data_IF_531149539097
#
_entry.id   IF_531149539097
#
_cell.length_a   1.000
_cell.length_b   1.000
_cell.length_c   1.000
_cell.angle_alpha   90.00
_cell.angle_beta   90.00
_cell.angle_gamma   90.00
#
_symmetry.space_group_name_H-M   'P 1'
#
loop_
_entity.id
_entity.type
_entity.pdbx_description
1 polymer ?
#
# COMPACT_ATOMS: atom_id res chain seq x y z
N UNK A 1 8.02 19.70 0.93
CA UNK A 1 8.37 18.58 0.11
C UNK A 1 8.98 17.53 1.12
N UNK A 2 10.55 18.22 1.35
CA UNK A 2 11.31 17.35 2.13
C UNK A 2 11.17 16.68 3.69
N UNK A 3 10.14 17.60 4.63
CA UNK A 3 9.19 16.94 5.67
C UNK A 3 9.14 15.46 5.25
N UNK A 4 7.53 15.85 4.35
CA UNK A 4 7.12 14.40 3.91
C UNK A 4 8.29 13.08 3.76
N UNK A 5 9.15 13.11 2.74
CA UNK A 5 10.24 12.40 2.39
C UNK A 5 10.80 11.88 3.63
N UNK A 6 11.08 12.69 4.55
CA UNK A 6 11.81 12.44 5.62
C UNK A 6 10.63 11.61 6.88
N UNK A 7 9.78 12.14 6.86
CA UNK A 7 8.74 11.17 7.19
C UNK A 7 7.77 10.03 6.85
N UNK A 8 7.82 9.95 5.51
CA UNK A 8 7.58 8.24 4.77
C UNK A 8 8.63 7.85 4.90
N UNK A 9 10.05 8.07 5.06
CA UNK A 9 11.08 6.75 5.02
C UNK A 9 11.23 6.61 6.46
N UNK A 10 11.15 7.45 7.49
CA UNK A 10 11.46 6.86 8.92
C UNK A 10 10.28 5.86 8.55
N UNK A 11 8.82 6.28 8.87
CA UNK A 11 7.61 4.83 8.80
C UNK A 11 8.10 3.94 8.27
N UNK A 12 8.64 3.98 7.08
CA UNK A 12 9.14 3.15 6.06
C UNK A 12 10.12 2.11 6.87
N UNK A 13 11.39 2.49 7.09
CA UNK A 13 12.29 2.00 8.09
C UNK A 13 11.13 0.73 9.04
N UNK A 14 10.39 1.33 10.41
CA UNK A 14 9.92 0.96 11.15
C UNK A 14 9.05 -0.13 10.78
N UNK A 15 8.63 -0.51 9.45
CA UNK A 15 7.50 -1.22 8.57
C UNK A 15 8.30 -2.35 7.99
N UNK A 16 10.14 -1.90 8.00
CA UNK A 16 10.87 -2.66 6.74
C UNK A 16 11.36 -3.88 8.09
N UNK A 17 11.56 -2.96 9.45
CA UNK A 17 11.84 -4.03 10.24
C UNK A 17 11.02 -5.24 10.52
N UNK A 18 9.55 -5.25 10.48
CA UNK A 18 8.70 -6.58 11.00
C UNK A 18 8.78 -7.16 9.43
N UNK A 19 9.70 -6.79 8.48
CA UNK A 19 9.60 -8.00 7.34
C UNK A 19 10.61 -9.23 7.93
N UNK A 20 11.59 -9.38 8.17
CA UNK A 20 12.36 -10.21 9.12
C UNK A 20 12.34 -11.17 9.34
N UNK A 21 11.88 -11.45 10.72
CA UNK A 21 10.64 -12.46 11.67
C UNK A 21 9.55 -12.92 10.78
N UNK A 22 8.90 -12.20 9.35
CA UNK A 22 7.39 -13.03 8.97
C UNK A 22 8.36 -13.49 7.31
N UNK A 23 9.04 -12.92 7.25
CA UNK A 23 9.49 -13.66 5.93
C UNK A 23 11.28 -13.53 5.29
N UNK A 24 11.99 -14.86 5.68
CA UNK A 24 13.19 -15.20 5.08
C UNK A 24 13.15 -14.74 3.41
N UNK A 25 14.68 -14.82 3.06
CA UNK A 25 15.74 -14.58 1.70
C UNK A 25 14.52 -13.65 0.82
N UNK A 26 13.98 -12.66 1.07
CA UNK A 26 13.59 -11.62 0.11
C UNK A 26 14.61 -10.43 0.02
N UNK A 27 14.54 -9.71 -1.08
CA UNK A 27 15.38 -8.81 -1.88
C UNK A 27 14.84 -7.14 -0.68
N UNK A 28 16.31 -6.57 -0.10
CA UNK A 28 16.25 -5.31 0.18
C UNK A 28 15.03 -4.49 -0.05
N UNK A 29 14.57 -4.27 -1.60
CA UNK A 29 14.13 -3.00 -1.95
C UNK A 29 12.71 -3.63 -2.21
N UNK A 30 12.31 -4.95 -1.98
CA UNK A 30 11.16 -5.65 -1.30
C UNK A 30 10.62 -5.62 0.03
N UNK A 31 11.62 -5.04 0.82
CA UNK A 31 11.41 -5.21 1.95
C UNK A 31 11.13 -3.99 2.37
N UNK A 32 11.39 -2.65 1.66
CA UNK A 32 11.77 -1.15 1.47
C UNK A 32 10.32 -1.27 1.26
N UNK A 33 9.58 -1.76 0.22
CA UNK A 33 8.31 -1.63 -0.27
C UNK A 33 7.09 -2.22 0.86
N UNK A 34 7.37 -3.04 1.25
CA UNK A 34 6.41 -4.15 2.16
C UNK A 34 6.37 -2.56 3.55
N UNK A 35 7.53 -2.31 3.87
CA UNK A 35 7.93 -1.31 5.01
C UNK A 35 7.02 -0.24 4.92
N UNK A 36 7.35 0.68 3.64
CA UNK A 36 6.58 1.59 3.71
C UNK A 36 5.00 1.55 3.84
N UNK A 37 4.42 0.19 3.03
CA UNK A 37 2.79 -0.15 3.62
C UNK A 37 2.53 -0.41 4.70
N UNK A 38 3.36 -1.55 5.71
CA UNK A 38 2.99 -1.79 6.93
C UNK A 38 3.28 -0.70 7.59
N UNK A 39 4.53 0.44 7.45
CA UNK A 39 4.93 1.44 8.55
C UNK A 39 3.77 2.50 8.46
N UNK A 40 3.27 2.70 7.23
CA UNK A 40 2.35 3.81 6.78
C UNK A 40 0.67 3.35 7.26
N UNK A 41 0.66 2.37 7.76
CA UNK A 41 -0.71 1.09 7.71
C UNK A 41 -0.64 1.33 9.26
N UNK A 42 0.73 1.42 9.90
CA UNK A 42 0.98 1.22 11.38
C UNK A 42 0.34 2.93 12.15
N UNK A 43 1.53 3.44 11.39
CA UNK A 43 1.04 5.27 11.65
C UNK A 43 -0.13 5.73 11.58
N UNK A 44 -0.58 5.15 10.53
CA UNK A 44 -2.44 5.71 10.35
C UNK A 44 -3.18 5.56 11.85
N UNK A 45 -3.07 3.77 11.72
CA UNK A 45 -3.99 3.34 12.70
C UNK A 45 -3.42 3.36 14.31
N UNK A 46 -2.38 3.71 14.84
CA UNK A 46 -1.79 4.00 15.90
C UNK A 46 -2.08 5.54 15.95
N UNK A 47 -2.02 7.08 15.24
CA UNK A 47 -2.04 7.78 14.76
C UNK A 47 -3.60 8.40 14.84
N UNK A 48 -5.12 7.63 14.50
CA UNK A 48 -5.77 7.61 14.53
C UNK A 48 -6.28 7.57 16.00
N UNK A 49 -5.92 6.14 17.03
CA UNK A 49 -5.85 5.98 17.76
C UNK A 49 -5.70 6.96 18.76
N UNK A 50 -4.48 7.56 19.02
CA UNK A 50 -3.79 8.54 19.66
C UNK A 50 -4.81 9.92 19.86
N UNK A 51 -4.80 10.51 18.20
CA UNK A 51 -5.77 11.58 18.02
C UNK A 51 -7.52 11.54 18.30
N UNK A 52 -8.22 10.12 18.55
CA UNK A 52 -9.14 9.86 18.93
C UNK A 52 -9.32 10.35 20.67
N UNK A 53 -7.98 9.92 21.14
CA UNK A 53 -8.25 10.18 22.49
C UNK A 53 -8.04 11.62 22.78
N UNK A 54 -6.69 12.06 22.19
CA UNK A 54 -5.76 13.46 22.77
C UNK A 54 -6.25 14.42 22.09
N UNK A 55 -6.71 14.28 20.56
CA UNK A 55 -6.90 15.28 19.26
C UNK A 55 -5.49 15.13 18.54
N UNK A 56 -5.74 15.47 17.42
CA UNK A 56 -4.78 15.51 16.10
C UNK A 56 -4.17 16.70 16.38
N UNK A 57 -2.43 16.57 16.79
CA UNK A 57 -1.63 17.52 16.86
C UNK A 57 0.05 16.96 17.04
N UNK A 58 0.48 18.00 16.61
CA UNK A 58 2.36 17.74 16.62
C UNK A 58 2.79 16.72 17.32
N UNK A 59 2.10 16.46 18.68
CA UNK A 59 2.49 15.49 19.95
C UNK A 59 1.83 14.54 19.48
N UNK A 60 0.49 14.25 19.49
CA UNK A 60 -0.23 13.06 19.25
C UNK A 60 0.79 12.23 17.72
N UNK A 61 0.75 13.18 16.77
CA UNK A 61 1.41 13.06 15.36
C UNK A 61 3.29 11.92 15.54
N UNK A 62 3.84 12.89 16.19
CA UNK A 62 5.00 12.32 17.10
C UNK A 62 5.15 11.16 17.96
N UNK A 63 3.73 10.93 18.56
CA UNK A 63 3.88 9.75 19.02
C UNK A 63 3.47 8.86 18.42
N UNK A 64 2.87 8.93 17.20
CA UNK A 64 2.50 7.83 16.03
C UNK A 64 3.52 7.30 15.72
N UNK A 65 4.40 8.11 15.00
CA UNK A 65 5.87 7.92 14.40
C UNK A 65 6.73 7.05 15.34
N UNK A 66 6.64 7.44 16.78
CA UNK A 66 7.60 6.41 17.75
C UNK A 66 6.71 4.93 17.59
N UNK A 67 5.54 4.71 17.95
CA UNK A 67 4.81 3.60 17.86
C UNK A 67 5.10 2.73 16.32
N UNK A 68 5.56 3.30 15.58
CA UNK A 68 5.27 3.43 13.58
C UNK A 68 7.52 2.98 13.78
N UNK A 69 7.91 3.42 14.92
CA UNK A 69 9.31 2.84 14.73
C UNK A 69 9.62 1.90 16.06
N UNK A 70 8.71 1.19 16.50
CA UNK A 70 8.95 0.68 17.53
C UNK A 70 9.65 -0.67 17.31
N UNK A 71 9.34 -1.48 15.91
CA UNK A 71 9.88 -2.55 15.62
C UNK A 71 11.50 -2.65 15.13
N UNK A 72 11.91 -1.67 15.09
CA UNK A 72 13.26 -1.72 14.85
C UNK A 72 14.31 -1.85 16.11
N UNK A 73 13.36 -2.15 16.85
CA UNK A 73 14.08 -2.74 18.56
C UNK A 73 14.10 -4.32 17.62
N UNK A 74 13.49 -4.75 16.64
CA UNK A 74 13.87 -6.34 16.19
C UNK A 74 15.68 -5.97 15.45
N UNK A 75 15.78 -5.22 15.23
CA UNK A 75 17.23 -4.85 14.92
C UNK A 75 18.14 -5.08 16.20
N UNK A 76 18.15 -5.08 17.19
CA UNK A 76 18.84 -5.12 18.31
C UNK A 76 18.85 -6.61 18.18
N UNK A 77 18.40 -7.62 17.85
CA UNK A 77 18.56 -8.83 18.25
C UNK A 77 19.86 -9.63 16.39
N UNK A 78 20.75 -10.14 17.45
CA UNK A 78 21.78 -10.93 16.44
C UNK A 78 21.50 -11.04 15.23
N UNK A 79 20.40 -12.01 14.61
CA UNK A 79 20.00 -12.78 13.70
C UNK A 79 19.24 -11.94 12.80
N UNK A 80 18.51 -11.02 13.35
CA UNK A 80 17.65 -9.82 12.64
C UNK A 80 18.59 -8.54 12.11
N UNK A 81 19.49 -8.26 12.88
CA UNK A 81 20.72 -7.32 12.43
C UNK A 81 21.67 -8.12 11.45
N UNK A 82 22.23 -9.39 11.60
CA UNK A 82 22.96 -9.67 10.49
C UNK A 82 22.34 -9.98 9.29
N UNK A 83 21.47 -10.34 9.37
CA UNK A 83 20.07 -10.66 8.27
C UNK A 83 20.33 -8.72 7.39
N UNK A 84 19.89 -8.04 7.98
CA UNK A 84 19.66 -6.84 7.97
C UNK A 84 20.75 -6.00 7.16
N UNK A 85 22.37 -6.36 8.04
CA UNK A 85 23.31 -6.14 7.08
C UNK A 85 24.17 -6.47 5.65
N UNK A 86 23.45 -7.94 6.01
CA UNK A 86 23.59 -8.75 4.49
C UNK A 86 22.72 -8.00 3.51
N UNK A 87 21.61 -7.98 3.79
CA UNK A 87 21.08 -7.37 2.59
C UNK A 87 21.13 -5.88 2.47
N UNK A 88 21.33 -5.20 3.33
CA UNK A 88 22.25 -3.40 3.22
C UNK A 88 23.13 -3.33 2.31
N UNK A 89 24.43 -4.34 2.41
CA UNK A 89 25.80 -4.90 2.09
C UNK A 89 25.40 -5.07 0.46
N UNK A 90 24.45 -6.23 0.13
CA UNK A 90 24.29 -6.54 -1.37
C UNK A 90 23.52 -5.73 -2.02
N UNK A 91 22.66 -4.60 -1.28
CA UNK A 91 22.16 -3.86 -2.12
C UNK A 91 23.11 -2.59 -2.77
N UNK A 92 23.91 -2.24 -1.68
CA UNK A 92 24.80 -1.32 -2.25
C UNK A 92 26.10 -2.03 -3.08
N UNK A 93 26.15 -3.34 -2.87
CA UNK A 93 27.23 -3.95 -4.00
C UNK A 93 26.73 -4.14 -5.62
N UNK A 94 24.91 -3.62 -5.36
CA UNK A 94 24.79 -3.69 -6.61
C UNK A 94 24.70 -2.55 -7.42
N UNK A 95 24.96 -1.48 -6.96
CA UNK A 95 25.32 -0.09 -7.17
C UNK A 95 27.03 -0.21 -8.13
N UNK A 96 27.52 -1.10 -7.47
CA UNK A 96 29.32 -1.24 -8.09
C UNK A 96 29.17 -2.14 -8.85
N UNK A 97 29.87 -2.04 -10.28
CA UNK A 97 30.04 -2.28 -11.28
C UNK A 97 28.65 -2.31 -12.40
N UNK A 98 29.32 -1.91 -13.53
CA UNK A 98 28.55 -1.56 -14.69
C UNK A 98 28.19 -2.93 -15.07
N UNK A 99 26.85 -3.34 -14.96
CA UNK A 99 26.32 -4.63 -16.35
C UNK A 99 24.63 -4.62 -16.79
N UNK A 100 24.96 -4.86 -18.12
CA UNK A 100 23.75 -4.35 -18.89
C UNK A 100 22.43 -4.84 -18.34
N UNK A 101 22.53 -5.63 -17.37
CA UNK A 101 20.88 -6.66 -16.85
C UNK A 101 21.03 -5.99 -15.23
N UNK A 102 21.97 -5.24 -14.83
CA UNK A 102 21.44 -3.95 -13.45
C UNK A 102 21.68 -2.83 -14.28
N UNK A 103 21.84 -2.43 -15.53
CA UNK A 103 21.43 -1.10 -16.32
C UNK A 103 19.80 -1.56 -16.38
N UNK A 104 19.30 -2.41 -17.08
CA UNK A 104 17.88 -2.48 -17.69
C UNK A 104 16.98 -2.63 -16.01
N UNK A 105 17.06 -3.13 -15.44
CA UNK A 105 16.38 -3.22 -14.07
C UNK A 105 16.84 -1.64 -13.25
N UNK A 106 17.40 -0.87 -13.25
CA UNK A 106 17.64 0.14 -12.99
C UNK A 106 16.38 0.91 -14.07
N UNK A 107 16.94 0.60 -15.21
CA UNK A 107 15.95 1.34 -16.43
C UNK A 107 14.31 1.18 -15.91
N UNK A 108 14.20 0.17 -15.49
CA UNK A 108 12.48 -0.31 -15.45
C UNK A 108 12.09 0.40 -14.00
N UNK A 109 12.87 0.66 -13.51
CA UNK A 109 12.16 1.57 -11.96
C UNK A 109 12.49 2.60 -11.93
N UNK A 110 13.59 3.25 -12.64
CA UNK A 110 13.70 4.56 -12.73
C UNK A 110 12.68 4.89 -14.15
N UNK A 111 12.53 4.41 -14.77
CA UNK A 111 10.87 4.50 -15.68
C UNK A 111 9.24 5.22 -15.05
N UNK A 112 9.47 3.75 -14.29
CA UNK A 112 8.34 4.13 -13.24
C UNK A 112 8.54 4.77 -12.49
N UNK A 113 9.43 5.19 -11.60
CA UNK A 113 9.29 6.47 -10.75
C UNK A 113 9.31 7.81 -11.87
N UNK A 114 9.92 7.59 -13.03
CA UNK A 114 9.86 9.24 -13.31
C UNK A 114 7.92 9.16 -13.85
N UNK A 115 7.56 8.22 -14.33
CA UNK A 115 6.46 8.17 -14.71
C UNK A 115 5.53 8.52 -13.58
N UNK A 116 5.35 7.94 -12.36
CA UNK A 116 4.37 8.36 -11.34
C UNK A 116 4.82 9.05 -10.72
N UNK A 117 5.67 9.94 -10.54
CA UNK A 117 6.06 11.33 -10.48
C UNK A 117 5.51 12.62 -11.27
N UNK A 118 5.77 12.20 -12.38
CA UNK A 118 4.78 13.26 -13.61
C UNK A 118 2.92 12.98 -13.31
N UNK A 119 2.84 11.83 -13.03
CA UNK A 119 1.25 11.42 -12.93
C UNK A 119 0.72 12.45 -11.50
N UNK A 120 1.35 11.62 -10.58
CA UNK A 120 1.01 12.12 -8.97
C UNK A 120 1.94 13.54 -8.60
N UNK A 121 2.24 14.34 -9.26
CA UNK A 121 2.71 15.62 -10.04
C UNK A 121 1.69 16.84 -10.17
N UNK A 122 0.92 15.95 -10.80
CA UNK A 122 -0.28 16.18 -11.29
C UNK A 122 -1.39 16.34 -10.78
N UNK A 123 -1.69 15.59 -9.81
CA UNK A 123 -2.79 14.81 -9.15
C UNK A 123 -3.06 16.12 -8.23
N UNK A 124 -2.42 16.99 -7.81
CA UNK A 124 -3.00 18.32 -6.73
C UNK A 124 -1.48 19.07 -7.50
N UNK A 125 -1.89 20.30 -8.15
CA UNK A 125 -0.84 21.84 -8.33
C UNK A 125 -1.54 22.95 -7.72
N UNK A 126 -0.87 23.27 -7.55
CA UNK A 126 -1.18 24.90 -6.80
C UNK A 126 -0.43 26.24 -7.57
N UNK A 127 -1.23 27.12 -8.17
CA UNK A 127 -1.14 28.15 -8.52
C UNK A 127 -1.71 29.60 -7.75
N UNK A 128 -1.11 31.10 -8.16
CA UNK A 128 -1.78 32.09 -7.83
C UNK A 128 -3.08 31.86 -8.07
N UNK A 129 -3.98 31.12 -8.64
CA UNK A 129 -5.67 31.22 -8.70
C UNK A 129 -6.39 30.06 -7.90
N UNK A 130 -5.38 29.35 -7.38
CA UNK A 130 -6.03 27.99 -6.46
C UNK A 130 -5.37 26.97 -6.49
N UNK A 131 -6.27 25.70 -6.40
CA UNK A 131 -5.50 24.65 -6.09
C UNK A 131 -6.12 23.80 -7.11
N UNK A 132 -5.71 23.06 -8.24
CA UNK A 132 -5.81 22.65 -9.58
C UNK A 132 -5.73 21.03 -9.93
N UNK A 133 -6.01 19.98 -10.57
CA UNK A 133 -5.45 19.16 -10.69
C UNK A 133 -5.75 18.81 -12.27
N UNK A 134 -4.78 17.75 -13.00
CA UNK A 134 -4.60 17.05 -14.24
C UNK A 134 -5.40 16.40 -14.74
N UNK A 135 -5.82 15.84 -13.55
CA UNK A 135 -6.57 14.52 -14.19
C UNK A 135 -8.18 15.26 -14.02
N UNK A 136 -9.45 14.45 -14.90
CA UNK A 136 -10.36 15.05 -14.73
C UNK A 136 -11.61 14.34 -13.83
N UNK A 137 -10.94 12.94 -14.07
CA UNK A 137 -11.25 11.48 -13.28
C UNK A 137 -11.43 12.18 -11.68
N UNK A 138 -9.76 13.26 -11.25
CA UNK A 138 -9.94 13.26 -9.90
C UNK A 138 -10.61 14.84 -9.76
N UNK A 139 -11.26 15.46 -10.21
CA UNK A 139 -11.98 16.90 -10.10
C UNK A 139 -12.98 16.42 -8.67
N UNK A 140 -13.70 15.50 -8.73
CA UNK A 140 -14.48 15.05 -7.52
C UNK A 140 -14.01 14.45 -6.50
N UNK A 141 -12.59 13.88 -6.65
CA UNK A 141 -11.76 13.18 -5.27
C UNK A 141 -10.96 13.84 -4.63
N UNK A 142 -10.69 14.79 -5.31
CA UNK A 142 -9.64 15.67 -4.74
C UNK A 142 -10.12 16.63 -3.59
N UNK A 143 -11.21 17.40 -3.64
CA UNK A 143 -11.87 18.16 -3.42
C UNK A 143 -12.78 16.78 -1.87
N UNK A 144 -12.89 16.02 -2.23
CA UNK A 144 -13.35 15.05 -1.19
C UNK A 144 -11.88 14.80 0.21
N UNK A 145 -10.77 14.39 -0.63
CA UNK A 145 -9.72 14.13 -0.05
C UNK A 145 -9.12 15.39 0.81
N UNK A 146 -9.31 16.45 -0.01
CA UNK A 146 -8.85 17.70 0.68
C UNK A 146 -9.58 17.99 1.74
N UNK A 147 -11.36 18.40 1.77
CA UNK A 147 -12.01 18.71 2.73
C UNK A 147 -11.54 17.09 3.98
N UNK A 148 -11.57 15.75 3.55
CA UNK A 148 -11.09 14.91 4.97
C UNK A 148 -9.84 15.65 5.62
N UNK A 149 -8.95 15.57 5.18
CA UNK A 149 -7.61 15.99 5.41
C UNK A 149 -7.66 17.29 6.16
N UNK A 150 -8.45 18.56 6.00
CA UNK A 150 -8.62 19.33 6.61
C UNK A 150 -9.73 19.73 7.52
N UNK A 151 -10.38 18.67 7.58
CA UNK A 151 -11.53 18.71 8.76
C UNK A 151 -10.59 17.83 9.74
N UNK A 152 -9.43 16.86 9.79
CA UNK A 152 -8.84 16.59 10.74
C UNK A 152 -7.70 17.53 11.27
N UNK A 153 -6.94 18.45 10.17
CA UNK A 153 -6.06 19.17 10.45
C UNK A 153 -6.69 20.22 11.11
N UNK A 154 -7.67 20.65 10.98
CA UNK A 154 -8.34 22.23 11.02
C UNK A 154 -9.75 22.36 11.71
N UNK A 155 -10.17 21.37 11.32
CA UNK A 155 -11.77 21.07 11.92
C UNK A 155 -11.83 20.22 13.06
N UNK A 156 -10.95 19.70 13.80
CA UNK A 156 -10.45 18.93 15.07
C UNK A 156 -11.59 17.41 14.48
N UNK A 157 -12.26 16.82 13.44
CA UNK A 157 -13.24 16.08 13.58
C UNK A 157 -12.48 14.78 13.71
N UNK A 158 -13.20 15.07 15.44
CA UNK A 158 -13.21 13.56 15.68
C UNK A 158 -14.66 13.42 16.77
N UNK A 159 -15.56 12.40 16.55
CA UNK A 159 -15.69 11.12 16.05
C UNK A 159 -15.67 11.90 14.43
N UNK A 160 -15.09 11.36 13.67
CA UNK A 160 -14.74 11.31 12.36
C UNK A 160 -16.54 11.51 11.62
N UNK A 161 -16.57 12.64 11.28
CA UNK A 161 -17.86 13.44 10.24
C UNK A 161 -17.51 13.07 8.58
N UNK A 162 -18.48 13.37 7.95
CA UNK A 162 -18.30 12.78 6.45
C UNK A 162 -18.18 14.60 5.99
N UNK A 163 -17.07 14.73 5.26
CA UNK A 163 -16.68 16.01 4.94
C UNK A 163 -17.60 16.83 3.36
N UNK A 164 -18.46 16.07 3.14
CA UNK A 164 -19.32 16.71 2.23
C UNK A 164 -20.77 16.82 3.01
N UNK A 165 -20.89 15.78 3.58
CA UNK A 165 -22.28 15.68 4.55
C UNK A 165 -22.16 16.24 6.15
N UNK A 166 -22.34 17.18 6.48
CA UNK A 166 -22.53 17.73 7.79
C UNK A 166 -23.45 16.66 8.32
N UNK A 167 -22.62 16.12 9.75
CA UNK A 167 -23.36 15.18 10.22
C UNK A 167 -23.47 13.90 10.57
N UNK A 168 -23.61 13.51 9.40
CA UNK A 168 -23.20 12.14 8.58
C UNK A 168 -21.82 11.37 8.50
N UNK A 169 -21.79 10.52 9.24
CA UNK A 169 -20.62 9.48 9.26
C UNK A 169 -19.88 9.21 8.45
N UNK A 170 -18.43 9.42 8.95
CA UNK A 170 -17.55 8.81 7.67
C UNK A 170 -17.47 7.90 6.96
N UNK A 171 -17.88 7.33 6.05
CA UNK A 171 -17.99 6.31 5.73
C UNK A 171 -17.02 5.43 4.69
N UNK A 172 -16.42 6.57 4.06
CA UNK A 172 -15.54 5.90 3.30
C UNK A 172 -14.15 5.62 4.44
N UNK A 173 -13.36 5.17 3.66
CA UNK A 173 -11.90 4.76 4.22
C UNK A 173 -10.90 5.93 4.16
N UNK A 174 -10.48 6.39 5.15
CA UNK A 174 -9.95 7.55 5.51
C UNK A 174 -8.55 7.76 6.05
N UNK A 175 -7.88 6.54 6.34
CA UNK A 175 -6.84 6.50 7.01
C UNK A 175 -5.71 6.83 5.91
N UNK A 176 -5.89 6.31 4.53
CA UNK A 176 -4.64 7.58 3.93
C UNK A 176 -4.39 9.03 3.89
N UNK A 177 -5.57 9.86 4.05
CA UNK A 177 -5.90 11.09 4.14
C UNK A 177 -5.70 11.51 5.40
N UNK A 178 -6.51 10.64 6.34
CA UNK A 178 -5.44 10.95 7.93
C UNK A 178 -3.97 11.16 8.25
N UNK A 179 -3.25 10.00 7.58
CA UNK A 179 -2.02 10.23 7.45
C UNK A 179 -1.50 11.37 6.96
N UNK A 180 -1.59 11.83 5.75
CA UNK A 180 -1.25 13.19 5.38
C UNK A 180 -1.91 14.16 6.16
N UNK A 181 -3.07 14.30 7.04
CA UNK A 181 -3.17 15.31 8.26
C UNK A 181 -2.10 14.95 9.15
N UNK A 182 -1.90 14.04 9.53
CA UNK A 182 -1.19 14.16 10.71
C UNK A 182 0.34 13.94 9.91
N UNK A 183 1.11 14.14 8.82
CA UNK A 183 2.23 14.63 8.25
C UNK A 183 2.14 16.49 8.41
N UNK A 184 0.81 17.03 7.92
CA UNK A 184 0.46 18.23 8.12
C UNK A 184 0.83 18.75 9.79
N UNK A 185 0.33 18.25 10.67
CA UNK A 185 0.48 18.59 11.89
C UNK A 185 1.84 18.73 12.35
N UNK A 186 2.98 17.91 11.65
CA UNK A 186 4.46 17.91 11.75
C UNK A 186 5.14 18.47 10.68
N UNK A 187 4.58 19.69 10.52
CA UNK A 187 5.07 20.74 9.27
C UNK A 187 5.14 20.28 7.46
N UNK A 188 4.52 19.14 7.46
CA UNK A 188 4.46 19.07 6.09
C UNK A 188 3.64 20.12 5.17
N UNK A 189 4.30 20.30 3.80
CA UNK A 189 2.77 20.81 2.72
C UNK A 189 2.12 19.87 2.80
N UNK A 190 0.57 20.33 2.20
CA UNK A 190 -0.77 19.75 1.67
C UNK A 190 -0.18 18.78 0.42
N UNK A 191 0.81 19.54 -0.39
CA UNK A 191 0.98 19.03 -1.94
C UNK A 191 2.07 18.20 -1.70
N UNK A 192 3.10 18.41 -1.12
CA UNK A 192 4.40 17.73 -1.02
C UNK A 192 3.51 16.16 0.14
N UNK A 193 2.69 16.29 0.90
CA UNK A 193 2.67 15.43 1.76
C UNK A 193 1.94 14.16 0.80
N UNK A 194 0.58 14.69 0.17
CA UNK A 194 -0.37 14.01 -1.05
C UNK A 194 1.08 13.35 -2.39
N UNK A 195 1.71 14.59 -2.88
CA UNK A 195 2.75 13.72 -4.14
C UNK A 195 3.93 12.61 -3.19
N UNK A 196 4.05 12.99 -2.09
CA UNK A 196 5.14 11.88 -1.92
C UNK A 196 4.58 10.69 -1.01
N UNK A 197 3.48 11.16 -0.68
CA UNK A 197 2.39 9.27 0.00
C UNK A 197 2.24 8.55 -1.04
N UNK A 198 1.63 8.83 -2.59
CA UNK A 198 1.20 8.51 -3.26
C UNK A 198 2.03 8.02 -3.96
N UNK A 199 3.09 8.76 -4.59
CA UNK A 199 4.18 8.04 -5.24
C UNK A 199 4.99 7.15 -4.44
N UNK A 200 5.50 7.15 -3.26
CA UNK A 200 5.73 6.01 -2.33
C UNK A 200 4.92 4.82 -1.93
N UNK A 201 3.29 5.10 -2.30
CA UNK A 201 2.71 3.54 -1.91
C UNK A 201 2.42 3.18 -3.87
N UNK A 202 2.27 3.62 -4.36
CA UNK A 202 2.71 3.36 -6.22
C UNK A 202 3.44 2.42 -6.11
N UNK A 203 5.28 3.03 -6.12
CA UNK A 203 6.51 2.64 -6.25
C UNK A 203 6.33 1.26 -5.14
N UNK A 204 5.59 1.42 -4.08
CA UNK A 204 5.96 0.22 -3.35
C UNK A 204 4.56 -1.50 -3.85
N UNK A 205 3.50 -1.46 -4.04
CA UNK A 205 2.83 -1.84 -5.35
C UNK A 205 3.59 -2.40 -6.39
N UNK A 206 4.13 -1.60 -7.20
CA UNK A 206 5.02 -1.65 -8.26
C UNK A 206 5.92 -2.81 -8.20
N UNK A 207 6.74 -2.79 -7.15
CA UNK A 207 7.43 -3.67 -6.26
C UNK A 207 7.07 -5.26 -5.31
N UNK A 208 5.85 -4.96 -5.11
CA UNK A 208 5.03 -5.77 -3.96
C UNK A 208 4.54 -6.52 -5.16
N UNK A 209 3.85 -6.15 -6.68
CA UNK A 209 3.04 -6.94 -7.66
C UNK A 209 4.15 -7.57 -8.56
N UNK A 210 5.11 -6.73 -8.96
CA UNK A 210 6.13 -8.00 -9.25
C UNK A 210 6.46 -9.23 -8.69
N UNK A 211 7.03 -8.77 -7.47
CA UNK A 211 7.59 -10.06 -7.05
C UNK A 211 6.50 -11.14 -6.60
N UNK A 212 4.61 -10.93 -6.39
CA UNK A 212 3.95 -11.59 -6.08
C UNK A 212 3.84 -12.42 -7.69
N UNK A 213 4.00 -11.61 -8.87
CA UNK A 213 3.55 -12.33 -9.61
C UNK A 213 4.34 -12.93 -10.07
N UNK A 214 5.83 -12.74 -9.60
CA UNK A 214 7.27 -14.13 -10.34
C UNK A 214 7.10 -15.53 -8.85
N UNK A 215 5.86 -14.98 -7.58
CA UNK A 215 5.91 -16.05 -6.92
C UNK A 215 4.92 -17.08 -7.51
N UNK A 216 3.50 -16.32 -8.12
CA UNK A 216 2.34 -17.03 -8.83
C UNK A 216 2.65 -18.13 -9.94
N UNK A 217 3.86 -17.14 -10.85
CA UNK A 217 4.14 -18.15 -12.15
C UNK A 217 5.67 -18.84 -12.43
N UNK A 218 6.48 -18.29 -10.89
CA UNK A 218 7.58 -18.94 -11.81
C UNK A 218 8.73 -18.00 -12.83
N UNK A 219 7.80 -16.88 -13.16
CA UNK A 219 8.45 -16.44 -14.39
C UNK A 219 8.79 -15.05 -14.17
N UNK A 220 10.22 -14.28 -14.23
CA UNK A 220 10.64 -12.75 -14.11
C UNK A 220 9.98 -12.43 -15.79
N UNK A 221 9.80 -12.03 -16.56
CA UNK A 221 9.35 -11.71 -17.31
C UNK A 221 7.50 -10.83 -17.28
N UNK A 222 7.36 -12.33 -16.88
CA UNK A 222 5.84 -11.96 -16.39
C UNK A 222 5.45 -11.01 -15.18
N UNK A 223 6.30 -11.08 -13.87
CA UNK A 223 6.61 -10.40 -13.32
C UNK A 223 7.33 -8.66 -13.66
N UNK A 224 7.50 -8.86 -14.36
CA UNK A 224 7.97 -7.41 -15.42
C UNK A 224 6.81 -6.61 -15.66
N UNK A 225 5.89 -7.41 -16.75
CA UNK A 225 4.72 -7.22 -17.14
C UNK A 225 4.03 -6.93 -16.82
N UNK A 226 3.29 -7.29 -15.57
CA UNK A 226 2.15 -7.50 -14.40
C UNK A 226 2.21 -5.69 -13.72
N UNK A 227 2.91 -5.09 -13.71
CA UNK A 227 2.88 -3.97 -13.39
C UNK A 227 2.35 -3.03 -14.62
N UNK A 228 3.46 -3.51 -15.85
CA UNK A 228 3.00 -2.23 -16.93
C UNK A 228 1.35 -2.60 -17.36
N UNK A 229 0.75 -4.19 -17.42
CA UNK A 229 -0.57 -4.27 -17.51
C UNK A 229 -1.74 -3.41 -16.41
N UNK A 230 -1.55 -3.50 -15.31
CA UNK A 230 -1.65 -2.92 -14.22
C UNK A 230 -1.89 -1.03 -14.50
N UNK A 231 -0.93 -0.53 -14.22
CA UNK A 231 -1.17 1.05 -14.46
C UNK A 231 -1.48 1.60 -15.95
N UNK A 232 -0.73 0.71 -16.72
CA UNK A 232 -1.20 0.92 -17.94
C UNK A 232 -2.39 0.60 -18.91
N UNK A 233 -3.30 -0.31 -17.82
CA UNK A 233 -4.59 -0.67 -18.34
C UNK A 233 -5.59 0.51 -19.13
N UNK A 234 -6.97 -0.23 -19.66
CA UNK A 234 -7.55 0.85 -20.34
C UNK A 234 -8.39 0.01 -21.40
N UNK A 235 -8.76 -1.44 -21.81
CA UNK A 235 -8.81 -2.28 -22.76
C UNK A 235 -8.29 -2.20 -24.01
N UNK A 236 -9.12 -2.09 -25.46
CA UNK A 236 -8.60 -1.88 -26.30
C UNK A 236 -8.64 -0.45 -26.96
N UNK A 237 -8.14 0.28 -26.58
CA UNK A 237 -8.29 1.63 -26.99
C UNK A 237 -6.96 1.95 -27.71
N UNK A 238 -6.48 1.47 -27.79
CA UNK A 238 -4.70 1.47 -28.93
C UNK A 238 -5.59 1.27 -29.91
N UNK A 239 -6.19 0.06 -30.41
CA UNK A 239 -6.99 -0.72 -31.79
C UNK A 239 -7.54 0.48 -32.17
N UNK A 240 -7.99 1.69 -31.64
CA UNK A 240 -9.25 2.60 -32.26
C UNK A 240 -8.01 3.84 -32.58
N UNK A 241 -7.16 4.13 -31.36
CA UNK A 241 -5.96 4.95 -31.64
C UNK A 241 -5.09 4.67 -32.87
N UNK A 242 -5.19 3.27 -33.12
CA UNK A 242 -4.26 3.32 -34.06
C UNK A 242 -5.21 3.97 -35.61
N UNK A 243 -6.31 3.25 -35.68
CA UNK A 243 -7.27 3.42 -36.64
C UNK A 243 -7.05 4.77 -37.07
N UNK A 244 -7.72 5.67 -35.88
CA UNK A 244 -7.58 7.08 -36.42
C UNK A 244 -6.69 8.20 -36.46
N UNK A 245 -5.11 7.26 -36.07
CA UNK A 245 -3.59 7.54 -36.28
C UNK A 245 -3.51 7.27 -37.85
N UNK A 246 -3.64 6.44 -38.19
CA UNK A 246 -3.79 5.98 -40.20
C UNK A 246 -4.59 6.39 -40.74
N UNK A 247 -5.93 6.94 -40.11
CA UNK A 247 -6.54 7.93 -41.01
C UNK A 247 -6.36 9.78 -40.80
N UNK A 248 -5.97 9.86 -40.12
CA UNK A 248 -5.05 11.32 -40.37
C UNK A 248 -4.21 11.60 -40.54
N UNK A 249 -3.70 11.14 -41.39
CA UNK A 249 -2.15 11.23 -41.97
C UNK A 249 -1.33 12.00 -41.23
N UNK A 250 -0.89 12.55 -39.96
CA UNK A 250 -0.79 13.42 -38.81
C UNK A 250 0.81 12.82 -38.33
N UNK A 251 1.21 13.59 -37.76
CA UNK A 251 2.72 12.76 -37.51
C UNK A 251 2.01 12.17 -35.88
N UNK A 252 3.10 11.51 -35.51
CA UNK A 252 2.72 10.49 -34.36
C UNK A 252 2.36 11.79 -33.00
N UNK A 253 3.51 12.33 -33.01
CA UNK A 253 3.90 13.65 -32.22
C UNK A 253 2.49 14.58 -32.31
N UNK A 254 2.02 15.36 -33.10
CA UNK A 254 0.72 16.15 -33.10
C UNK A 254 -0.23 15.64 -32.86
N UNK A 255 -0.29 13.90 -32.94
CA UNK A 255 -1.47 13.23 -32.75
C UNK A 255 -1.39 13.37 -30.95
N UNK A 256 -0.39 12.79 -30.29
CA UNK A 256 -0.49 12.67 -29.23
C UNK A 256 -0.32 13.82 -28.37
N UNK A 257 0.01 15.06 -28.55
CA UNK A 257 -0.10 16.08 -28.23
C UNK A 257 -1.61 16.83 -28.24
N UNK A 258 -2.54 16.24 -29.36
CA UNK A 258 -3.82 16.84 -29.46
C UNK A 258 -4.92 15.97 -29.57
N UNK A 259 -4.67 14.85 -28.75
CA UNK A 259 -5.58 14.08 -28.86
C UNK A 259 -7.30 14.18 -29.45
N UNK A 260 -7.55 13.62 -30.66
CA UNK A 260 -8.91 13.85 -30.83
C UNK A 260 -9.94 13.70 -29.91
N UNK A 261 -9.75 12.52 -29.06
CA UNK A 261 -11.15 11.85 -27.89
C UNK A 261 -10.43 11.02 -27.18
N UNK A 262 -10.89 10.81 -25.84
CA UNK A 262 -10.19 9.27 -24.85
C UNK A 262 -10.89 8.53 -25.20
N UNK A 263 -9.96 7.73 -25.48
CA UNK A 263 -9.77 6.07 -25.93
C UNK A 263 -10.01 4.82 -25.05
N UNK A 264 -10.31 4.94 -23.96
CA UNK A 264 -10.31 4.31 -23.23
C UNK A 264 -12.16 4.46 -22.25
N UNK A 265 -12.31 5.95 -21.88
CA UNK A 265 -13.26 6.27 -21.68
C UNK A 265 -14.32 6.90 -23.00
N UNK A 266 -15.59 6.45 -23.00
CA UNK A 266 -16.03 7.09 -24.33
C UNK A 266 -17.79 6.80 -24.40
N UNK A 267 -18.92 7.35 -24.92
CA UNK A 267 -20.25 6.90 -24.77
C UNK A 267 -20.94 5.43 -24.34
N UNK A 268 -19.85 4.32 -25.28
CA UNK A 268 -19.94 3.08 -25.73
C UNK A 268 -19.77 2.39 -24.12
N UNK A 269 -18.62 2.52 -23.80
CA UNK A 269 -17.79 1.78 -23.01
C UNK A 269 -17.11 2.93 -22.28
N UNK A 270 -17.10 2.47 -20.79
CA UNK A 270 -15.85 3.25 -19.70
C UNK A 270 -14.85 1.80 -19.23
N UNK A 271 -14.16 1.57 -19.93
CA UNK A 271 -12.70 0.89 -19.57
C UNK A 271 -11.40 1.81 -19.14
N UNK A 272 -11.62 3.19 -18.30
CA UNK A 272 -10.88 4.03 -17.57
C UNK A 272 -9.60 3.36 -17.24
N UNK A 273 -8.38 3.79 -17.77
CA UNK A 273 -7.00 3.47 -17.23
C UNK A 273 -6.91 3.51 -15.88
N UNK A 274 -6.58 2.18 -15.52
CA UNK A 274 -6.27 2.08 -13.76
C UNK A 274 -5.30 3.76 -13.24
N UNK A 275 -4.19 4.01 -13.85
CA UNK A 275 -3.66 5.13 -13.50
C UNK A 275 -4.26 6.36 -13.14
N UNK A 276 -5.65 6.47 -14.00
CA UNK A 276 -6.02 8.16 -14.14
C UNK A 276 -6.99 7.66 -14.00
N UNK A 277 -8.06 6.78 -13.22
CA UNK A 277 -9.47 6.56 -13.00
C UNK A 277 -9.29 5.93 -11.30
N UNK A 278 -8.42 4.86 -11.06
CA UNK A 278 -8.36 4.88 -9.84
C UNK A 278 -7.43 5.17 -8.92
N UNK A 279 -5.77 4.96 -9.27
CA UNK A 279 -4.43 5.31 -8.03
C UNK A 279 -3.94 6.97 -8.30
N UNK A 280 -4.61 7.51 -9.15
CA UNK A 280 -4.82 9.35 -8.72
C UNK A 280 -5.81 9.82 -7.83
N UNK A 281 -6.99 8.90 -8.02
CA UNK A 281 -8.30 9.56 -7.18
C UNK A 281 -8.59 8.40 -6.57
N UNK A 282 -8.27 7.43 -6.02
CA UNK A 282 -8.66 6.77 -4.72
C UNK A 282 -7.05 6.66 -3.89
N UNK A 283 -7.14 7.48 -3.15
CA UNK A 283 -5.80 6.99 -2.31
C UNK A 283 -5.75 5.86 -1.63
N UNK A 284 -7.11 5.44 -0.88
CA UNK A 284 -8.29 4.86 0.28
C UNK A 284 -7.41 3.22 -0.91
N UNK A 285 -7.43 3.22 -1.91
CA UNK A 285 -7.01 2.12 -3.02
C UNK A 285 -5.43 2.01 -3.18
N UNK A 286 -4.92 2.87 -3.42
CA UNK A 286 -3.69 2.81 -3.74
C UNK A 286 -2.72 2.54 -2.47
N UNK A 287 -2.95 2.81 -1.24
CA UNK A 287 -2.73 2.23 -0.02
C UNK A 287 -3.10 0.58 0.41
N UNK A 288 -4.22 0.80 0.07
CA UNK A 288 -5.02 -1.34 0.47
C UNK A 288 -4.70 -1.75 -0.20
N UNK A 289 -4.40 -1.47 -1.35
CA UNK A 289 -4.43 -2.64 -3.00
C UNK A 289 -2.68 -3.40 -2.94
N UNK A 290 -1.53 -2.65 -2.54
CA UNK A 290 -0.37 -3.47 -1.70
C UNK A 290 -0.31 -4.02 -0.46
N UNK A 291 -1.19 -4.01 0.21
CA UNK A 291 -1.92 -4.65 1.53
C UNK A 291 -1.67 -6.19 0.94
N UNK A 292 -3.05 -6.00 0.36
CA UNK A 292 -4.28 -6.62 -0.45
C UNK A 292 -3.30 -7.72 -0.95
N UNK A 293 -2.27 -7.43 -2.16
CA UNK A 293 -1.40 -8.42 -3.33
C UNK A 293 -0.20 -9.27 -1.95
N UNK A 294 0.08 -8.28 -0.81
CA UNK A 294 0.80 -8.93 0.50
C UNK A 294 0.23 -10.34 0.81
N UNK A 295 -1.28 -9.89 1.39
CA UNK A 295 -1.91 -11.40 1.65
C UNK A 295 -2.12 -11.84 1.25
N UNK A 296 -2.57 -11.85 -0.11
CA UNK A 296 -2.71 -13.04 -1.24
C UNK A 296 -1.54 -13.77 -1.50
N UNK A 297 -0.41 -12.58 -1.42
CA UNK A 297 1.01 -13.72 -1.84
C UNK A 297 1.28 -14.61 -0.48
N UNK A 298 0.93 -14.36 0.65
CA UNK A 298 0.98 -15.36 1.84
C UNK A 298 -0.41 -16.50 1.93
N UNK A 299 -0.96 -16.30 1.34
CA UNK A 299 -2.73 -16.90 0.84
C UNK A 299 -2.56 -17.73 -0.19
N UNK A 300 -1.75 -17.43 -0.85
CA UNK A 300 -1.24 -18.14 -2.09
C UNK A 300 0.38 -19.34 -1.79
N UNK A 301 0.91 -19.24 -0.96
CA UNK A 301 2.09 -19.68 -0.34
C UNK A 301 1.40 -21.06 0.45
N UNK A 302 0.25 -20.74 1.79
CA UNK A 302 -0.05 -21.47 2.41
C UNK A 302 -1.19 -22.75 0.95
N UNK A 303 -2.20 -22.37 0.24
CA UNK A 303 -2.42 -22.64 -1.03
C UNK A 303 -1.47 -23.78 -1.49
N UNK A 304 -0.54 -23.27 -1.97
CA UNK A 304 0.35 -23.93 -2.85
C UNK A 304 1.12 -24.89 -2.41
N UNK A 305 1.00 -25.47 -1.21
CA UNK A 305 2.06 -26.59 -0.08
C UNK A 305 3.23 -25.77 -0.21
N UNK A 306 3.96 -24.57 -0.08
CA UNK A 306 5.46 -24.42 -0.07
C UNK A 306 5.42 -24.17 1.24
N UNK A 307 4.66 -24.51 2.38
CA UNK A 307 4.43 -24.36 3.49
C UNK A 307 5.53 -25.44 4.32
N UNK A 308 6.65 -26.20 3.69
CA UNK A 308 7.19 -27.01 4.10
C UNK A 308 8.59 -26.52 4.11
N UNK A 309 8.94 -25.36 4.15
CA UNK A 309 10.13 -24.33 4.92
C UNK A 309 9.65 -23.10 5.81
N UNK A 310 8.54 -23.37 6.25
CA UNK A 310 7.90 -22.85 7.58
C UNK A 310 8.73 -23.71 8.59
N UNK A 311 9.07 -24.66 8.69
CA UNK A 311 9.61 -25.36 9.55
C UNK A 311 11.24 -25.13 9.74
N UNK A 312 11.68 -24.82 8.14
CA UNK A 312 12.95 -24.59 8.31
C UNK A 312 13.73 -23.14 9.16
N UNK A 313 12.85 -22.44 9.53
CA UNK A 313 13.52 -20.75 9.67
C UNK A 313 13.44 -21.50 11.32
N UNK A 314 12.99 -22.31 11.82
CA UNK A 314 12.57 -22.54 13.13
C UNK A 314 13.65 -23.09 13.88
N UNK A 315 15.15 -23.46 12.97
CA UNK A 315 16.06 -24.25 13.80
C UNK A 315 17.32 -23.13 13.53
N UNK A 316 17.78 -22.91 14.11
CA UNK A 316 19.14 -22.27 14.54
C UNK A 316 19.41 -22.78 16.16
N UNK A 317 19.87 -24.29 16.58
CA UNK A 317 20.60 -24.28 17.46
C UNK A 317 19.82 -24.78 18.73
N UNK A 318 18.07 -24.53 19.07
CA UNK A 318 17.74 -25.42 19.90
C UNK A 318 17.15 -26.68 20.04
N UNK A 319 17.73 -27.66 20.14
CA UNK A 319 17.54 -29.09 20.22
C UNK A 319 16.85 -29.01 21.66
N UNK A 320 15.39 -29.63 21.25
CA UNK A 320 14.74 -30.00 22.89
C UNK A 320 14.28 -28.85 23.46
N UNK A 321 12.48 -28.81 23.03
CA UNK A 321 11.35 -29.09 24.01
C UNK A 321 10.61 -29.26 22.78
N UNK A 322 9.37 -30.09 23.33
CA UNK A 322 8.27 -30.80 22.62
C UNK A 322 7.13 -30.08 22.35
N UNK A 323 6.53 -29.86 21.09
CA UNK A 323 4.99 -30.19 20.57
C UNK A 323 4.36 -28.53 20.85
N UNK A 324 4.30 -27.81 22.01
CA UNK A 324 3.74 -26.67 21.95
C UNK A 324 4.33 -25.13 21.84
N UNK A 325 5.67 -25.07 21.81
CA UNK A 325 6.85 -24.32 21.18
C UNK A 325 6.38 -24.17 19.76
N UNK A 326 6.44 -25.44 18.81
CA UNK A 326 6.44 -25.50 17.50
C UNK A 326 4.91 -25.10 17.18
N UNK A 327 3.64 -25.51 17.54
CA UNK A 327 2.38 -24.77 17.09
C UNK A 327 2.56 -22.99 17.29
N UNK A 328 2.74 -22.48 17.97
CA UNK A 328 2.74 -21.17 18.29
C UNK A 328 3.80 -20.42 17.39
N UNK A 329 5.09 -20.98 17.34
CA UNK A 329 6.12 -20.83 16.36
C UNK A 329 5.71 -20.65 14.56
N UNK A 330 4.29 -21.62 14.30
CA UNK A 330 4.12 -21.91 13.01
C UNK A 330 2.63 -20.89 12.76
N UNK A 331 1.81 -20.77 14.14
CA UNK A 331 0.75 -19.94 14.32
C UNK A 331 0.78 -18.70 14.01
N UNK A 332 2.04 -17.67 15.06
CA UNK A 332 2.44 -16.17 15.01
C UNK A 332 2.47 -15.33 14.34
N UNK A 333 2.61 -16.18 12.44
CA UNK A 333 3.13 -15.64 10.59
C UNK A 333 1.94 -15.10 10.54
N UNK A 334 0.85 -16.25 9.97
CA UNK A 334 -0.71 -16.14 10.01
C UNK A 334 -1.19 -15.33 10.55
N UNK A 335 -1.41 -14.87 11.81
CA UNK A 335 -1.89 -14.39 12.83
C UNK A 335 -1.60 -12.47 12.90
N UNK A 336 -0.24 -12.98 12.71
CA UNK A 336 0.42 -11.26 12.15
C UNK A 336 -0.12 -10.60 11.38
N UNK A 337 0.18 -11.55 9.76
CA UNK A 337 -1.10 -11.13 8.89
C UNK A 337 -2.08 -10.59 8.89
N UNK A 338 -2.90 -11.29 9.57
CA UNK A 338 -4.13 -11.51 9.91
C UNK A 338 -4.33 -9.86 10.43
N UNK A 339 -3.67 -9.43 11.39
CA UNK A 339 -3.64 -8.14 11.78
C UNK A 339 -3.56 -7.49 11.08
N UNK A 340 -2.61 -7.57 10.24
CA UNK A 340 -2.47 -6.31 8.61
C UNK A 340 -3.80 -6.61 7.57
N UNK A 341 -4.54 -7.39 7.51
CA UNK A 341 -5.69 -7.40 6.87
C UNK A 341 -6.71 -7.09 7.39
N UNK A 342 -6.43 -7.07 9.01
CA UNK A 342 -7.82 -6.53 9.77
C UNK A 342 -7.23 -4.96 10.06
N UNK A 343 -6.27 -3.94 9.31
CA UNK A 343 -6.44 -2.49 9.27
C UNK A 343 -7.04 -2.03 8.21
N UNK A 344 -7.44 -3.48 7.04
CA UNK A 344 -8.41 -2.61 5.65
C UNK A 344 -9.64 -2.22 6.03
N UNK A 345 -10.42 -2.20 7.14
CA UNK A 345 -11.85 -1.45 6.65
C UNK A 345 -11.12 -0.20 6.67
N UNK A 346 -10.28 0.58 7.73
CA UNK A 346 -10.24 1.52 7.49
C UNK A 346 -8.98 2.47 6.82
N UNK A 347 -8.56 1.16 6.01
CA UNK A 347 -7.60 1.53 4.45
C UNK A 347 -8.14 1.64 3.74
N UNK A 348 -9.10 0.55 3.10
CA UNK A 348 -9.72 0.29 1.68
C UNK A 348 -10.78 -1.09 1.95
N UNK A 349 -11.61 -0.79 2.23
CA UNK A 349 -12.84 -1.86 2.51
C UNK A 349 -12.98 -2.75 1.51
N UNK A 350 -12.98 -2.53 0.15
CA UNK A 350 -13.42 -3.50 -0.24
C UNK A 350 -11.84 -4.79 -1.18
N UNK A 351 -11.03 -4.18 -0.68
CA UNK A 351 -9.53 -5.01 -0.18
C UNK A 351 -10.21 -5.93 0.45
N UNK A 352 -11.01 -5.98 1.90
CA UNK A 352 -10.89 -6.93 2.44
C UNK A 352 -12.44 -7.93 2.20
N UNK A 353 -13.39 -7.62 1.31
CA UNK A 353 -13.85 -8.18 1.20
C UNK A 353 -13.41 -9.43 -0.17
N UNK A 354 -12.59 -8.74 -0.81
CA UNK A 354 -12.04 -9.73 -2.08
C UNK A 354 -11.19 -10.97 -1.31
N UNK A 355 -10.08 -10.49 0.08
CA UNK A 355 -9.42 -11.44 0.88
C UNK A 355 -10.35 -12.31 1.63
N UNK A 356 -11.84 -11.55 2.04
CA UNK A 356 -12.84 -13.20 2.90
C UNK A 356 -13.07 -14.06 1.45
N UNK A 357 -13.74 -13.70 0.00
CA UNK A 357 -13.90 -14.20 -0.33
C UNK A 357 -12.73 -15.25 -1.05
N UNK A 358 -11.65 -15.17 -1.21
CA UNK A 358 -10.01 -15.75 -1.58
C UNK A 358 -9.84 -16.45 -0.55
N UNK A 359 -10.01 -16.18 0.51
CA UNK A 359 -9.51 -16.79 1.64
C UNK A 359 -10.72 -18.13 1.98
N UNK A 360 -11.71 -18.25 1.57
CA UNK A 360 -12.95 -18.85 1.79
C UNK A 360 -12.60 -20.06 0.47
N UNK A 361 -12.37 -19.51 -0.31
CA UNK A 361 -12.26 -21.03 -1.30
C UNK A 361 -10.75 -21.49 -1.01
N UNK A 362 -9.54 -20.33 -0.86
CA UNK A 362 -8.33 -20.73 -0.29
C UNK A 362 -8.21 -22.49 0.42
N UNK A 363 -9.70 -22.15 1.61
CA UNK A 363 -10.00 -23.10 2.93
C UNK A 363 -10.44 -24.12 2.32
N UNK A 364 -11.83 -24.19 1.55
CA UNK A 364 -12.38 -25.45 1.34
C UNK A 364 -11.63 -25.86 0.13
N UNK A 365 -10.17 -25.47 -0.84
CA UNK A 365 -9.46 -26.42 -1.22
C UNK A 365 -8.32 -26.63 -0.35
N UNK A 366 -7.96 -26.71 0.46
CA UNK A 366 -7.01 -26.92 1.68
C UNK A 366 -7.45 -26.74 3.03
N UNK A 367 -8.58 -27.44 3.31
CA UNK A 367 -9.06 -27.53 4.58
C UNK A 367 -8.15 -28.35 5.77
N UNK A 368 -7.38 -28.91 5.11
CA UNK A 368 -6.08 -29.59 6.01
C UNK A 368 -5.72 -28.65 7.11
N UNK A 369 -5.03 -27.60 6.67
CA UNK A 369 -4.49 -26.54 6.87
C UNK A 369 -5.25 -25.20 7.61
N UNK A 370 -6.66 -25.82 8.55
CA UNK A 370 -7.26 -25.23 8.92
C UNK A 370 -6.89 -24.24 10.22
N UNK A 371 -5.61 -24.89 10.86
CA UNK A 371 -4.74 -23.77 12.02
C UNK A 371 -5.09 -22.90 11.60
N UNK A 372 -4.03 -22.82 10.49
CA UNK A 372 -3.28 -21.49 9.73
C UNK A 372 -4.22 -20.06 9.14
N UNK A 373 -5.68 -21.26 8.87
CA UNK A 373 -6.77 -20.61 8.60
C UNK A 373 -7.43 -19.52 9.52
N UNK A 374 -7.73 -20.22 10.86
CA UNK A 374 -8.11 -19.27 12.02
C UNK A 374 -6.78 -19.28 12.92
N UNK A 375 -5.56 -18.89 12.73
CA UNK A 375 -5.05 -18.02 13.14
C UNK A 375 -4.91 -16.62 12.36
N UNK A 376 -5.40 -16.64 11.36
CA UNK A 376 -5.33 -15.56 9.96
C UNK A 376 -6.48 -14.96 10.31
N UNK A 377 -7.36 -15.62 10.59
CA UNK A 377 -8.94 -14.92 10.24
C UNK A 377 -9.46 -14.54 11.76
N UNK A 378 -8.74 -14.91 13.12
CA UNK A 378 -8.78 -13.94 14.67
C UNK A 378 -7.69 -13.40 14.57
N UNK A 379 -6.33 -13.02 13.57
CA UNK A 379 -5.85 -11.73 13.40
C UNK A 379 -6.58 -10.70 12.77
N UNK A 380 -7.56 -11.22 11.46
CA UNK A 380 -7.94 -10.23 10.64
C UNK A 380 -9.17 -9.23 11.88
N UNK A 381 -10.06 -10.13 12.55
CA UNK A 381 -10.63 -10.08 13.96
C UNK A 381 -10.37 -9.19 15.24
N UNK A 382 -8.99 -9.21 15.35
CA UNK A 382 -9.03 -8.27 16.52
C UNK A 382 -8.54 -6.86 16.06
N UNK A 383 -8.65 -6.50 14.50
CA UNK A 383 -8.33 -5.05 14.40
C UNK A 383 -9.74 -4.78 13.44
N UNK A 384 -10.26 -5.48 12.89
CA UNK A 384 -11.38 -5.46 12.03
C UNK A 384 -12.91 -4.93 12.59
N UNK A 385 -12.65 -6.08 14.14
CA UNK A 385 -14.53 -5.85 14.51
C UNK A 385 -14.33 -4.59 15.89
N UNK A 386 -13.68 -4.56 16.26
CA UNK A 386 -13.35 -2.98 17.28
C UNK A 386 -14.53 -2.13 16.52
N UNK A 387 -13.38 -1.85 15.27
CA UNK A 387 -13.90 -0.68 13.75
C UNK A 387 -15.35 -0.22 13.90
N UNK A 388 -16.29 -1.39 13.52
CA UNK A 388 -17.74 -1.23 13.40
C UNK A 388 -18.23 -1.18 14.95
N UNK A 389 -18.02 -1.76 15.67
CA UNK A 389 -18.51 -1.72 17.03
C UNK A 389 -18.67 -0.51 17.94
N UNK A 390 -17.33 0.45 17.61
CA UNK A 390 -17.36 1.40 18.29
C UNK A 390 -18.12 2.51 17.58
N UNK A 391 -18.21 2.23 16.12
CA UNK A 391 -19.45 3.26 15.40
C UNK A 391 -20.66 2.88 15.83
N UNK A 392 -21.08 1.68 15.81
CA UNK A 392 -22.44 1.57 16.63
C UNK A 392 -22.92 2.03 17.87
N UNK A 393 -22.24 2.09 18.85
CA UNK A 393 -22.04 2.57 20.07
C UNK A 393 -22.20 4.30 20.47
N UNK A 394 -21.54 4.89 19.12
CA UNK A 394 -21.08 6.55 19.19
C UNK A 394 -22.66 6.82 18.82
N UNK A 395 -23.39 6.26 17.65
CA UNK A 395 -24.52 6.06 16.83
C UNK A 395 -26.23 6.50 17.95
N UNK A 396 -25.92 5.74 19.00
CA UNK A 396 -27.04 5.84 20.12
C UNK A 396 -26.97 7.02 21.10
N UNK A 397 -25.98 7.29 21.18
CA UNK A 397 -25.46 8.62 22.10
C UNK A 397 -25.82 10.28 21.50
N UNK A 398 -26.14 10.29 20.10
CA UNK A 398 -27.40 11.41 19.52
C UNK A 398 -27.89 10.95 19.48
#
# INVERSE_FOLDING_TARGET
>A
MLISILLICAISFGGLALTYPIVADERFMWRLAVGNIVGTSIFGLAGFILASLFGLNAVTAAAAIAVSLLPLMLLRSKPYKREFKHDWAKAKGKFQGGNLKRFSGFGYYAFFALVFWLFFGQAMYQTDAGIFTGGSNNLGDLPFHLGAILGFTDGANFPPQNPSFAGARFSYPFVADFVTAAFIKLGADVRGALVIQDFAWAFSLLVILERFTVKLTGNKLAGRIAPLLLFFSGGLGFVWFAKDYWEQGKSLWEVLWQLPRDYTIGDKFRWGNSMVVLFITQRSLLLGMPITVLVLGFLWRVFSGESDDIQKIAKPDIAGKTGDSDLLSTLWRPFALGLFAGMLPLIHLHSLIVLFVVTGFCFIFRPEKWRVWIAFGVGVTVIAIPEPIGRWRAARRM
#
